data_IF_024359825563
#
_entry.id   IF_024359825563
#
_cell.length_a   1.000
_cell.length_b   1.000
_cell.length_c   1.000
_cell.angle_alpha   90.00
_cell.angle_beta   90.00
_cell.angle_gamma   90.00
#
_symmetry.space_group_name_H-M   'P 1'
#
loop_
_entity.id
_entity.type
_entity.pdbx_description
1 polymer ?
#
# COMPACT_ATOMS: atom_id res chain seq x y z
N UNK A 1 -16.97 19.06 -8.32
CA UNK A 1 -15.36 19.06 -8.11
C UNK A 1 -14.75 18.43 -7.10
N UNK A 2 -15.25 18.46 -6.03
CA UNK A 2 -14.66 18.13 -4.47
C UNK A 2 -14.92 16.33 -4.72
N UNK A 3 -15.61 15.81 -5.24
CA UNK A 3 -15.48 14.07 -5.50
C UNK A 3 -14.11 13.29 -5.84
N UNK A 4 -13.55 14.52 -6.60
CA UNK A 4 -12.57 14.07 -7.46
C UNK A 4 -11.32 14.07 -7.02
N UNK A 5 -11.48 14.59 -6.15
CA UNK A 5 -10.16 14.92 -5.27
C UNK A 5 -10.24 14.19 -4.09
N UNK A 6 -11.67 14.09 -3.37
CA UNK A 6 -11.63 12.70 -2.39
C UNK A 6 -11.38 11.61 -2.53
N UNK A 7 -11.74 11.09 -4.21
CA UNK A 7 -11.26 9.54 -4.76
C UNK A 7 -9.69 9.69 -4.67
N UNK A 8 -9.22 10.69 -5.50
CA UNK A 8 -7.78 10.75 -5.51
C UNK A 8 -6.77 10.22 -4.41
N UNK A 9 -7.31 11.36 -2.99
CA UNK A 9 -7.03 11.31 -1.51
C UNK A 9 -7.12 9.78 -1.03
N UNK A 10 -8.51 9.06 -1.17
CA UNK A 10 -8.63 7.60 -1.38
C UNK A 10 -7.76 6.69 -1.55
N UNK A 11 -7.64 6.85 -2.66
CA UNK A 11 -6.86 5.80 -3.38
C UNK A 11 -5.35 6.04 -2.83
N UNK A 12 -5.11 7.25 -3.09
CA UNK A 12 -3.67 7.69 -2.79
C UNK A 12 -2.93 6.94 -0.83
N UNK A 13 -4.30 7.27 0.39
CA UNK A 13 -4.42 6.53 1.29
C UNK A 13 -4.56 4.82 1.04
N UNK A 14 -4.90 4.60 0.34
CA UNK A 14 -5.34 2.72 0.23
C UNK A 14 -4.13 2.15 -0.15
N UNK A 15 -3.25 3.09 -1.15
CA UNK A 15 -2.06 2.49 -1.81
C UNK A 15 -1.14 3.00 -0.71
N UNK A 16 -0.51 3.71 0.17
CA UNK A 16 0.48 3.77 0.85
C UNK A 16 0.20 2.98 2.28
N UNK A 17 -0.98 2.71 2.28
CA UNK A 17 -1.73 1.87 3.82
C UNK A 17 -0.89 0.30 3.15
N UNK A 18 -1.51 0.00 2.08
CA UNK A 18 -1.31 -1.47 1.20
C UNK A 18 0.20 -1.99 1.42
N UNK A 19 1.00 -0.31 1.07
CA UNK A 19 2.25 -0.33 0.49
C UNK A 19 3.07 -0.50 1.95
N UNK A 20 2.75 -0.08 2.89
CA UNK A 20 2.80 -0.54 4.33
C UNK A 20 3.16 -1.65 4.80
N UNK A 21 1.94 -1.90 4.88
CA UNK A 21 1.30 -3.53 5.07
C UNK A 21 2.39 -4.23 4.91
N UNK A 22 2.61 -4.71 3.66
CA UNK A 22 3.89 -5.59 2.38
C UNK A 22 4.91 -5.10 2.71
N UNK A 23 5.90 -3.77 3.25
CA UNK A 23 6.86 -3.70 4.08
C UNK A 23 7.09 -3.81 5.28
N UNK A 24 5.87 -3.89 6.17
CA UNK A 24 5.99 -4.47 7.28
C UNK A 24 5.90 -5.87 7.57
N UNK A 25 5.38 -6.67 6.82
CA UNK A 25 5.22 -8.24 6.46
C UNK A 25 6.79 -8.47 6.15
N UNK A 26 7.39 -7.72 5.06
CA UNK A 26 8.83 -7.90 4.89
C UNK A 26 9.87 -7.73 6.06
N UNK A 27 9.70 -6.59 6.93
CA UNK A 27 10.56 -6.32 8.12
C UNK A 27 10.27 -7.69 9.55
N UNK A 28 9.44 -8.35 9.02
CA UNK A 28 8.67 -8.93 10.38
C UNK A 28 9.19 -10.14 9.72
N UNK A 29 9.43 -10.62 8.22
CA UNK A 29 10.17 -12.23 7.93
C UNK A 29 11.66 -11.89 8.33
N UNK A 30 11.82 -10.40 7.89
CA UNK A 30 13.50 -10.37 8.33
C UNK A 30 13.34 -10.16 9.94
N UNK A 31 12.65 -10.74 10.84
CA UNK A 31 12.51 -10.34 12.53
C UNK A 31 13.57 -8.95 12.56
N UNK A 32 12.45 -7.67 11.90
CA UNK A 32 12.40 -6.68 12.30
C UNK A 32 11.12 -6.24 12.80
N UNK A 33 11.56 -4.81 13.61
CA UNK A 33 10.10 -4.52 13.56
C UNK A 33 10.32 -2.87 12.81
N UNK A 34 11.33 -2.37 12.72
CA UNK A 34 11.67 -1.05 11.82
C UNK A 34 11.20 -1.23 10.23
N UNK A 35 11.35 -0.10 9.74
CA UNK A 35 10.98 -0.62 8.57
C UNK A 35 12.16 -0.03 7.59
N UNK A 36 12.88 -0.90 7.04
CA UNK A 36 13.88 -0.55 6.09
C UNK A 36 13.61 0.07 4.66
N UNK A 37 14.16 1.09 3.62
CA UNK A 37 14.25 1.33 2.34
C UNK A 37 14.39 -0.03 1.84
N UNK A 38 15.27 -1.02 1.90
CA UNK A 38 15.10 -2.32 1.42
C UNK A 38 13.47 -2.92 1.62
N UNK A 39 13.10 -3.06 2.82
CA UNK A 39 11.46 -3.78 2.31
C UNK A 39 10.87 -2.90 1.68
N UNK A 40 10.62 -1.77 1.90
CA UNK A 40 9.75 -0.89 0.68
C UNK A 40 9.94 -0.82 -0.86
N UNK A 41 11.23 -1.57 -1.00
CA UNK A 41 11.68 -1.98 -2.20
C UNK A 41 11.10 -2.90 -2.79
N UNK A 42 11.24 -4.55 -1.32
CA UNK A 42 10.45 -5.43 -2.01
C UNK A 42 9.12 -5.38 -2.02
N UNK A 43 8.28 -4.54 -0.97
CA UNK A 43 6.76 -4.57 -0.99
C UNK A 43 6.49 -3.64 -2.43
N UNK A 44 6.84 -2.73 -2.78
CA UNK A 44 6.60 -1.97 -4.31
C UNK A 44 6.69 -3.04 -5.50
N UNK A 45 7.24 -4.00 -5.59
CA UNK A 45 7.19 -5.00 -6.57
C UNK A 45 6.03 -5.81 -6.96
N UNK A 46 5.23 -5.64 -5.62
CA UNK A 46 4.49 -6.77 -5.39
C UNK A 46 2.83 -5.68 -5.45
N UNK A 47 3.14 -4.57 -4.63
CA UNK A 47 1.69 -3.50 -4.70
C UNK A 47 0.46 -3.68 -6.06
N UNK A 48 0.69 -4.45 -7.36
CA UNK A 48 -0.45 -3.99 -8.38
C UNK A 48 -1.34 -4.98 -8.15
N UNK A 49 -1.37 -5.61 -6.72
CA UNK A 49 -2.84 -6.24 -6.78
C UNK A 49 -4.04 -5.72 -5.65
N UNK A 50 -3.57 -4.68 -5.06
CA UNK A 50 -4.84 -4.69 -4.07
C UNK A 50 -5.38 -3.35 -4.57
N UNK A 51 -4.68 -2.38 -5.69
CA UNK A 51 -5.36 -1.78 -6.11
C UNK A 51 -6.03 -1.66 -6.69
N UNK A 52 -6.40 -3.49 -7.53
CA UNK A 52 -7.44 -3.94 -8.37
C UNK A 52 -8.54 -4.16 -7.39
N UNK A 53 -8.16 -4.63 -6.74
CA UNK A 53 -9.09 -5.11 -5.06
C UNK A 53 -10.05 -4.55 -4.87
N UNK A 54 -8.99 -2.72 -4.44
CA UNK A 54 -9.72 -1.54 -3.29
C UNK A 54 -10.43 -0.78 -4.16
N UNK A 55 -10.70 -0.74 -5.82
CA UNK A 55 -11.34 -0.18 -6.44
C UNK A 55 -12.63 -1.18 -6.76
N UNK A 56 -12.41 -2.27 -6.69
CA UNK A 56 -13.33 -3.51 -7.03
C UNK A 56 -14.63 -3.37 -5.57
N UNK A 57 -14.19 -3.30 -4.56
CA UNK A 57 -14.70 -3.46 -3.11
C UNK A 57 -15.91 -2.09 -3.38
N UNK A 58 -15.85 -1.39 -3.72
CA UNK A 58 -16.78 0.10 -3.43
C UNK A 58 -17.57 0.43 -4.38
N UNK A 59 -17.65 -0.06 -5.70
CA UNK A 59 -18.31 -0.05 -6.77
C UNK A 59 -19.67 -1.46 -6.60
#
# INVERSE_FOLDING_TARGET
MSVAIEALQHASETYVIGLFEDANLCAVHAHRVSIMPKDLQLALVFVVITFKEAFSYKN
#
